data_IF_752313388609
#
_entry.id   IF_752313388609
#
_cell.length_a   1.000
_cell.length_b   1.000
_cell.length_c   1.000
_cell.angle_alpha   90.00
_cell.angle_beta   90.00
_cell.angle_gamma   90.00
#
_symmetry.space_group_name_H-M   'P 1'
#
loop_
_entity.id
_entity.type
_entity.pdbx_description
1 polymer ?
#
# COMPACT_ATOMS: atom_id res chain seq x y z
N UNK A 1 -1.95 18.35 10.34
CA UNK A 1 -1.98 16.74 10.49
C UNK A 1 -3.66 16.86 9.62
N UNK A 2 -3.76 16.32 8.75
CA UNK A 2 -5.03 15.76 8.18
C UNK A 2 -4.61 14.16 7.36
N UNK A 3 -3.91 13.35 7.87
CA UNK A 3 -4.36 11.68 7.43
C UNK A 3 -5.74 11.70 7.40
N UNK A 4 -6.44 11.84 5.84
CA UNK A 4 -7.72 11.49 5.58
C UNK A 4 -8.49 10.21 5.63
N UNK A 5 -9.01 9.22 6.99
CA UNK A 5 -9.12 7.88 6.25
C UNK A 5 -9.56 7.97 5.81
N UNK A 6 -10.06 7.81 4.27
CA UNK A 6 -10.78 7.29 3.38
C UNK A 6 -10.22 6.07 3.30
N UNK A 7 -10.60 4.71 3.04
CA UNK A 7 -10.86 3.72 3.12
C UNK A 7 -10.32 2.82 1.78
N UNK A 8 -9.73 3.63 0.75
CA UNK A 8 -8.62 3.50 -0.38
C UNK A 8 -7.82 3.56 0.17
N UNK A 9 -7.22 4.77 1.16
CA UNK A 9 -5.81 4.94 1.17
C UNK A 9 -5.24 3.57 2.48
N UNK A 10 -6.45 2.96 3.60
CA UNK A 10 -6.03 2.05 4.37
C UNK A 10 -6.51 0.99 3.39
N UNK A 11 -6.97 0.35 2.73
CA UNK A 11 -7.30 -0.44 1.75
C UNK A 11 -5.96 -1.11 0.64
N UNK A 12 -5.24 0.59 0.26
CA UNK A 12 -3.94 0.35 -0.82
C UNK A 12 -2.94 -0.09 0.38
N UNK A 13 -2.98 0.66 1.30
CA UNK A 13 -1.65 -0.18 2.40
C UNK A 13 -1.92 -1.70 3.14
N UNK A 14 -2.81 -2.13 2.76
CA UNK A 14 -3.76 -3.60 3.22
C UNK A 14 -3.10 -4.25 1.94
N UNK A 15 -3.42 -3.91 0.75
CA UNK A 15 -3.02 -4.91 -0.18
C UNK A 15 -1.41 -4.72 -0.45
N UNK A 16 -0.98 -4.20 -0.48
CA UNK A 16 0.77 -3.47 -0.59
C UNK A 16 1.38 -4.46 0.70
N UNK A 17 0.71 -4.58 1.92
CA UNK A 17 0.93 -5.31 3.11
C UNK A 17 0.98 -6.56 2.63
N UNK A 18 -0.45 -7.29 2.23
CA UNK A 18 -0.51 -8.39 1.22
C UNK A 18 0.46 -9.18 0.53
N UNK A 19 0.62 -8.08 -0.46
CA UNK A 19 1.36 -8.79 -1.32
C UNK A 19 2.94 -8.81 -0.77
N UNK A 20 3.24 -7.86 -0.18
CA UNK A 20 4.53 -7.96 0.36
C UNK A 20 4.98 -9.55 1.13
N UNK A 21 3.73 -9.65 2.08
CA UNK A 21 3.91 -10.63 2.80
C UNK A 21 3.79 -12.43 1.65
N UNK A 22 2.50 -12.30 0.66
CA UNK A 22 3.18 -13.46 -0.35
C UNK A 22 4.44 -13.30 -0.87
N UNK A 23 4.74 -12.28 -1.03
CA UNK A 23 6.16 -13.02 -1.54
C UNK A 23 7.71 -12.33 -0.69
N UNK A 24 6.85 -12.59 0.61
CA UNK A 24 8.40 -12.44 1.81
C UNK A 24 9.15 -11.74 1.52
N UNK A 25 9.20 -10.35 1.42
CA UNK A 25 9.29 -9.11 1.23
C UNK A 25 9.42 -8.57 2.32
N UNK A 26 11.00 -8.14 2.68
CA UNK A 26 11.03 -7.50 4.05
C UNK A 26 10.89 -5.63 3.65
N UNK A 27 9.85 -5.69 4.66
CA UNK A 27 9.67 -3.49 4.24
C UNK A 27 10.84 -2.87 4.21
N UNK A 28 12.22 -3.26 5.00
CA UNK A 28 13.28 -2.78 5.63
C UNK A 28 14.17 -2.53 4.12
N UNK A 29 14.09 -4.14 3.57
CA UNK A 29 14.76 -4.61 2.09
C UNK A 29 14.00 -3.32 0.82
N UNK A 30 12.69 -3.56 0.95
CA UNK A 30 12.01 -2.12 -0.14
C UNK A 30 12.35 -1.03 -0.36
N UNK A 31 12.61 -0.53 1.23
CA UNK A 31 12.60 0.63 1.55
C UNK A 31 14.30 1.50 0.92
N UNK A 32 15.07 0.51 1.57
CA UNK A 32 16.64 0.52 0.73
C UNK A 32 16.32 0.57 -0.91
N UNK A 33 15.67 -0.32 -1.35
CA UNK A 33 15.50 -0.50 -2.94
C UNK A 33 15.18 0.83 -3.63
N UNK A 34 14.10 1.65 -3.02
CA UNK A 34 13.17 2.38 -3.66
C UNK A 34 13.83 3.70 -3.08
N UNK A 35 15.02 3.95 -2.25
CA UNK A 35 15.42 4.98 -2.04
C UNK A 35 14.66 5.38 -0.77
N UNK A 36 13.77 4.60 0.15
CA UNK A 36 13.51 5.40 1.37
C UNK A 36 14.09 4.69 2.35
N UNK A 37 13.90 5.72 3.86
CA UNK A 37 14.21 5.46 5.11
C UNK A 37 13.18 4.73 5.54
N UNK A 38 13.09 2.94 6.35
CA UNK A 38 12.58 2.25 6.52
C UNK A 38 11.67 2.83 7.28
N UNK A 39 11.30 3.89 8.48
CA UNK A 39 10.13 4.55 8.88
C UNK A 39 9.40 4.79 7.55
N UNK A 40 9.77 6.04 7.17
CA UNK A 40 9.03 6.31 6.18
C UNK A 40 8.48 5.51 5.58
N UNK A 41 8.55 4.19 4.86
CA UNK A 41 7.85 3.37 4.02
C UNK A 41 7.30 2.26 5.14
N UNK A 42 7.58 2.25 6.64
CA UNK A 42 6.69 1.44 7.30
C UNK A 42 5.17 2.10 7.77
N UNK A 43 5.24 3.75 7.71
CA UNK A 43 3.92 4.66 8.33
C UNK A 43 3.53 4.61 6.63
N UNK A 44 4.05 4.45 5.60
CA UNK A 44 2.99 3.94 4.81
C UNK A 44 2.40 2.93 4.44
N UNK A 45 2.86 1.88 4.81
CA UNK A 45 2.44 0.14 4.66
C UNK A 45 1.23 -0.02 5.69
N UNK A 46 1.60 0.55 7.04
CA UNK A 46 0.77 0.79 7.89
C UNK A 46 -0.55 2.08 7.92
N UNK A 47 -0.49 2.28 7.06
CA UNK A 47 -2.17 3.22 6.42
C UNK A 47 -1.90 4.51 7.59
N UNK A 48 -0.52 4.85 8.07
CA UNK A 48 -0.54 6.03 8.67
C UNK A 48 -0.13 7.28 7.86
N UNK A 49 0.67 7.37 6.83
CA UNK A 49 0.69 8.04 5.61
C UNK A 49 -0.10 7.59 4.71
N UNK A 50 -0.76 8.28 3.52
CA UNK A 50 -1.05 7.91 2.35
C UNK A 50 0.07 7.86 1.06
N UNK A 51 0.15 7.13 -0.10
CA UNK A 51 0.95 6.92 -0.75
C UNK A 51 1.00 8.00 -1.75
N UNK A 52 1.64 8.55 -2.32
CA UNK A 52 1.41 9.51 -3.25
C UNK A 52 1.29 8.40 -4.92
N UNK A 53 0.93 8.70 -5.48
CA UNK A 53 1.08 7.86 -7.25
C UNK A 53 2.45 7.63 -7.41
N UNK A 54 3.44 8.61 -7.31
CA UNK A 54 4.84 8.03 -7.83
C UNK A 54 5.90 7.49 -6.73
N UNK A 55 5.39 7.34 -5.26
CA UNK A 55 5.84 6.20 -4.72
C UNK A 55 5.31 4.89 -4.93
N UNK A 56 3.63 4.27 -5.08
CA UNK A 56 3.00 3.53 -5.22
C UNK A 56 3.52 2.80 -6.78
N UNK A 57 3.98 4.16 -7.59
CA UNK A 57 4.46 3.14 -8.93
C UNK A 57 6.01 2.42 -8.81
N UNK A 58 6.40 3.39 -7.85
CA UNK A 58 8.16 3.01 -7.36
C UNK A 58 8.09 1.11 -6.83
N UNK A 59 7.06 1.78 -5.23
CA UNK A 59 6.52 -0.09 -4.47
C UNK A 59 6.50 -1.10 -5.79
N UNK A 60 5.49 -0.53 -6.34
CA UNK A 60 4.68 -1.91 -7.76
C UNK A 60 5.94 -2.34 -8.32
N UNK A 61 6.46 -1.49 -9.15
CA UNK A 61 7.51 -1.79 -9.89
C UNK A 61 8.67 -2.43 -9.18
N UNK A 62 8.72 -2.19 -8.23
CA UNK A 62 9.77 -2.86 -7.45
C UNK A 62 9.96 -4.42 -6.91
N UNK A 63 8.47 -4.56 -6.31
CA UNK A 63 7.53 -6.12 -6.08
C UNK A 63 7.18 -6.46 -7.58
N UNK A 64 7.25 -6.16 -8.38
CA UNK A 64 6.70 -6.58 -9.70
C UNK A 64 5.56 -7.32 -10.31
N UNK A 65 4.99 -6.05 -10.06
CA UNK A 65 3.52 -5.30 -10.27
C UNK A 65 3.03 -4.28 -10.78
N UNK A 66 1.69 -4.73 -11.44
CA UNK A 66 1.35 -2.96 -12.02
C UNK A 66 0.59 -2.19 -10.78
N UNK A 67 1.10 -0.77 -10.67
CA UNK A 67 0.61 -0.59 -9.65
C UNK A 67 -1.19 -0.13 -9.57
N UNK A 68 -1.76 -0.29 -11.10
CA UNK A 68 -3.25 -0.69 -11.34
C UNK A 68 -3.53 -1.23 -10.91
N UNK A 69 -2.85 -2.33 -10.85
CA UNK A 69 -3.10 -4.23 -9.94
C UNK A 69 -3.44 -3.71 -8.49
N UNK A 70 -2.87 -3.00 -8.00
CA UNK A 70 -2.78 -2.77 -6.36
C UNK A 70 -4.02 -2.01 -6.27
N UNK A 71 -4.13 -1.23 -7.16
CA UNK A 71 -5.12 -0.09 -6.78
C UNK A 71 -6.76 -0.87 -7.24
N UNK A 72 -6.94 -1.24 -7.96
CA UNK A 72 -7.95 -1.77 -7.92
C UNK A 72 -8.43 -3.09 -7.11
N UNK A 73 -7.39 -4.02 -7.00
CA UNK A 73 -7.62 -4.95 -5.18
C UNK A 73 -7.44 -4.19 -4.23
N UNK A 74 -7.51 -3.26 -4.00
CA UNK A 74 -7.55 -2.08 -2.73
C UNK A 74 -8.84 -1.54 -2.93
N UNK A 75 -9.07 -1.17 -4.49
CA UNK A 75 -10.69 -0.48 -4.41
C UNK A 75 -12.02 -1.48 -4.48
N UNK A 76 -11.74 -3.09 -4.44
CA UNK A 76 -12.57 -3.76 -4.36
C UNK A 76 -12.62 -4.29 -2.72
N UNK A 77 -11.32 -4.50 -2.09
CA UNK A 77 -11.69 -4.70 -0.74
C UNK A 77 -12.05 -3.37 0.03
N UNK A 78 -12.02 -2.36 -0.39
CA UNK A 78 -13.38 -1.31 0.02
C UNK A 78 -14.25 -1.18 -0.18
N UNK A 79 -14.68 -2.00 -1.36
CA UNK A 79 -16.43 -1.79 -2.00
C UNK A 79 -16.88 -3.46 -0.82
N UNK A 80 -15.87 -4.38 -0.94
CA UNK A 80 -16.61 -5.38 0.05
C UNK A 80 -16.45 -5.29 1.72
N UNK A 81 -16.00 -4.15 2.18
CA UNK A 81 -16.33 -3.83 3.57
C UNK A 81 -17.22 -2.99 3.55
N UNK A 82 -17.61 -1.96 2.49
CA UNK A 82 -18.49 -1.12 2.33
C UNK A 82 -20.61 -1.92 2.36
N UNK A 83 -20.07 -2.90 1.57
CA UNK A 83 -21.21 -3.87 1.47
C UNK A 83 -21.39 -4.88 2.36
N UNK A 84 -20.47 -5.34 3.24
CA UNK A 84 -20.54 -5.94 4.88
C UNK A 84 -21.48 -5.12 6.05
N UNK A 85 -21.64 -3.62 5.95
CA UNK A 85 -21.89 -2.81 6.43
C UNK A 85 -23.35 -2.71 6.45
N UNK A 86 -24.05 -3.04 5.56
CA UNK A 86 -25.66 -2.79 4.94
C UNK A 86 -26.06 -3.72 4.75
#
# INVERSE_FOLDING_TARGET
>A
MIANPNGMDEALAGEIRAELARRKIQVKKLAAQIGMSREVLSNRVNGSVPFTAAELTKVANTIGISPVVLMQRAEQAAQDAKQQVA
#
